data_IF_479891539248
#
_entry.id   IF_479891539248
#
_cell.length_a   1.000
_cell.length_b   1.000
_cell.length_c   1.000
_cell.angle_alpha   90.00
_cell.angle_beta   90.00
_cell.angle_gamma   90.00
#
_symmetry.space_group_name_H-M   'P 1'
#
loop_
_entity.id
_entity.type
_entity.pdbx_description
1 polymer ?
#
# COMPACT_ATOMS: atom_id res chain seq x y z
N UNK A 1 10.07 4.05 56.60
CA UNK A 1 10.83 3.72 55.50
C UNK A 1 11.16 5.17 54.63
N UNK A 2 11.97 5.74 54.13
CA UNK A 2 12.24 6.37 53.33
C UNK A 2 11.39 6.57 51.69
N UNK A 3 10.50 7.61 51.62
CA UNK A 3 9.51 7.92 50.12
C UNK A 3 10.34 7.75 49.34
N UNK A 4 10.72 7.03 48.16
CA UNK A 4 11.42 7.03 47.06
C UNK A 4 11.34 8.36 46.35
N UNK A 5 12.10 8.84 45.52
CA UNK A 5 11.96 10.29 44.75
C UNK A 5 11.07 9.41 43.20
N UNK A 6 10.42 10.56 42.58
CA UNK A 6 9.94 10.41 41.15
C UNK A 6 10.73 9.64 40.24
N UNK A 7 11.99 10.28 40.44
CA UNK A 7 13.25 9.77 39.56
C UNK A 7 13.94 8.34 39.70
N UNK A 8 13.84 8.32 40.98
CA UNK A 8 13.85 7.07 42.03
C UNK A 8 13.46 5.94 41.21
N UNK A 9 11.52 5.82 41.50
CA UNK A 9 11.23 4.86 40.65
C UNK A 9 11.15 5.21 39.00
N UNK A 10 11.43 5.89 38.60
CA UNK A 10 11.15 5.96 36.93
C UNK A 10 12.60 4.83 37.03
N UNK A 11 13.66 5.08 37.56
CA UNK A 11 14.74 4.14 37.16
C UNK A 11 14.50 2.60 37.67
N UNK A 12 14.03 2.47 38.59
CA UNK A 12 13.85 1.43 39.19
C UNK A 12 12.78 0.54 38.35
N UNK A 13 11.74 1.06 37.78
CA UNK A 13 11.23 0.02 36.57
C UNK A 13 11.86 0.33 35.22
N UNK A 14 12.49 1.31 35.04
CA UNK A 14 13.41 0.85 33.52
C UNK A 14 14.10 0.21 33.59
N UNK A 15 14.67 -0.42 34.65
CA UNK A 15 15.94 -1.74 35.08
C UNK A 15 14.91 -2.45 35.17
N UNK A 16 14.19 -2.89 35.48
CA UNK A 16 13.04 -3.66 35.64
C UNK A 16 12.64 -4.20 34.42
N UNK A 17 12.45 -3.89 33.66
CA UNK A 17 11.85 -3.85 32.40
C UNK A 17 12.92 -4.28 31.43
N UNK A 18 14.08 -3.76 31.41
CA UNK A 18 15.51 -4.36 30.76
C UNK A 18 15.76 -5.19 30.94
N UNK A 19 15.59 -6.04 32.41
CA UNK A 19 16.17 -7.32 33.26
C UNK A 19 15.00 -7.98 32.65
N UNK A 20 13.95 -7.90 33.01
CA UNK A 20 12.78 -9.10 32.50
C UNK A 20 13.03 -8.96 30.80
N UNK A 21 13.14 -8.54 29.73
CA UNK A 21 13.38 -8.45 28.36
C UNK A 21 14.86 -9.80 28.42
N UNK A 22 15.62 -9.78 29.25
CA UNK A 22 16.51 -10.85 29.61
C UNK A 22 15.83 -12.21 29.24
N UNK A 23 14.59 -12.53 29.30
CA UNK A 23 14.02 -13.66 29.84
C UNK A 23 13.30 -13.60 28.20
N UNK A 24 13.20 -12.58 27.60
CA UNK A 24 12.27 -12.58 25.97
C UNK A 24 13.31 -13.42 25.05
N UNK A 25 12.75 -14.34 23.93
CA UNK A 25 13.24 -14.92 22.66
C UNK A 25 14.35 -13.75 22.28
N UNK A 26 15.41 -14.70 21.69
CA UNK A 26 16.73 -13.90 20.88
C UNK A 26 15.77 -13.27 20.10
N UNK A 27 14.64 -13.26 19.23
CA UNK A 27 14.36 -12.65 17.89
C UNK A 27 13.65 -10.98 18.43
N UNK A 28 12.85 -11.11 19.35
CA UNK A 28 12.31 -9.92 20.16
C UNK A 28 12.67 -9.06 21.07
N UNK A 29 13.62 -9.96 21.82
CA UNK A 29 14.46 -8.83 23.06
C UNK A 29 15.11 -7.76 22.50
N UNK A 30 16.02 -7.50 21.12
CA UNK A 30 16.22 -6.62 20.60
C UNK A 30 15.18 -5.61 20.29
N UNK A 31 14.13 -5.92 19.99
CA UNK A 31 12.66 -4.83 19.68
C UNK A 31 12.34 -4.07 20.98
N UNK A 32 11.98 -4.96 21.84
CA UNK A 32 11.60 -4.60 23.07
C UNK A 32 12.91 -3.26 23.79
N UNK A 33 14.25 -3.50 23.80
CA UNK A 33 14.79 -3.05 23.73
C UNK A 33 14.94 -1.58 24.13
N UNK A 34 14.96 -1.93 22.14
CA UNK A 34 14.13 -0.06 21.63
C UNK A 34 13.46 0.28 21.86
N UNK A 35 12.67 -0.38 21.91
CA UNK A 35 11.22 0.37 22.40
C UNK A 35 11.12 0.86 23.34
N UNK A 36 11.43 0.16 24.73
CA UNK A 36 11.42 1.17 25.66
C UNK A 36 12.32 2.11 25.68
N UNK A 37 13.21 2.00 25.70
CA UNK A 37 14.88 2.85 25.54
C UNK A 37 13.82 4.14 24.91
N UNK A 38 13.18 3.97 23.92
CA UNK A 38 11.96 5.32 22.72
C UNK A 38 11.65 5.93 23.64
N UNK A 39 10.44 5.25 24.07
CA UNK A 39 9.44 5.56 25.20
C UNK A 39 9.97 6.52 26.40
N UNK A 40 10.50 5.63 26.96
CA UNK A 40 11.36 6.37 28.61
C UNK A 40 11.61 7.79 28.11
N UNK A 41 12.46 7.61 26.85
CA UNK A 41 13.48 9.18 26.53
C UNK A 41 12.33 9.99 26.01
N UNK A 42 11.10 9.77 25.41
CA UNK A 42 10.26 10.33 24.69
C UNK A 42 9.18 11.19 26.03
N UNK A 43 9.58 10.73 27.03
CA UNK A 43 8.43 10.92 27.82
C UNK A 43 9.47 11.59 28.77
N UNK A 44 10.97 11.92 29.11
CA UNK A 44 11.87 12.58 29.83
C UNK A 44 11.05 14.11 30.37
N UNK A 45 10.23 14.95 29.67
CA UNK A 45 9.73 15.92 29.75
C UNK A 45 8.48 16.39 29.76
N UNK A 46 8.04 15.14 29.68
CA UNK A 46 6.58 15.17 30.22
C UNK A 46 5.98 15.99 31.68
N UNK A 47 3.92 16.48 30.99
CA UNK A 47 3.65 16.69 32.44
C UNK A 47 3.55 15.89 33.44
N UNK A 48 3.36 15.96 34.76
CA UNK A 48 3.23 15.13 36.09
C UNK A 48 1.62 13.91 35.84
N UNK A 49 0.84 14.75 35.29
CA UNK A 49 -0.39 13.98 34.89
C UNK A 49 -0.23 12.87 33.67
N UNK A 50 0.72 13.15 32.98
CA UNK A 50 1.13 11.83 31.83
C UNK A 50 2.19 11.07 32.32
N UNK A 51 3.16 11.87 33.09
CA UNK A 51 4.34 11.08 33.82
C UNK A 51 3.76 9.91 34.56
N UNK A 52 2.37 9.84 35.44
CA UNK A 52 1.69 8.76 36.17
C UNK A 52 0.93 8.24 35.35
N UNK A 53 0.24 8.50 34.29
CA UNK A 53 -0.28 7.44 33.58
C UNK A 53 0.59 6.43 33.24
N UNK A 54 1.75 7.15 31.98
CA UNK A 54 2.64 6.39 31.36
C UNK A 54 3.66 5.68 32.37
N UNK A 55 3.93 6.13 34.04
CA UNK A 55 4.57 5.03 35.03
C UNK A 55 3.15 3.68 35.81
N UNK A 56 2.13 3.96 35.22
CA UNK A 56 1.24 2.70 35.36
C UNK A 56 1.12 2.05 34.61
N UNK A 57 1.09 2.37 32.77
CA UNK A 57 0.88 1.52 31.94
C UNK A 57 2.54 0.75 31.97
N UNK A 58 3.47 1.08 32.41
CA UNK A 58 4.89 0.03 32.13
C UNK A 58 4.90 -0.23 33.77
N UNK A 59 4.12 -0.19 34.40
CA UNK A 59 4.36 -1.15 35.98
C UNK A 59 3.47 -2.36 35.48
N UNK A 60 2.38 -2.05 34.92
CA UNK A 60 1.08 -3.36 34.43
C UNK A 60 2.00 -4.05 33.47
N UNK A 61 3.10 -3.37 32.58
CA UNK A 61 3.70 -3.57 31.41
C UNK A 61 5.04 -5.06 31.62
N UNK A 62 5.92 -4.79 32.98
CA UNK A 62 6.50 -5.04 33.82
C UNK A 62 5.86 -6.26 34.80
N UNK A 63 4.46 -6.13 35.26
CA UNK A 63 3.77 -6.87 36.14
C UNK A 63 3.75 -8.48 35.04
N UNK A 64 2.77 -7.93 34.17
CA UNK A 64 1.82 -8.86 33.06
C UNK A 64 3.51 -9.77 32.21
N UNK A 65 4.22 -8.98 31.64
CA UNK A 65 5.86 -9.59 31.54
C UNK A 65 6.68 -10.62 32.15
N UNK A 66 6.48 -10.04 33.73
CA UNK A 66 7.03 -10.99 34.76
C UNK A 66 6.36 -12.11 35.48
N UNK A 67 4.63 -12.68 34.77
CA UNK A 67 3.81 -13.69 34.78
C UNK A 67 3.95 -14.15 33.98
N UNK A 68 4.22 -14.02 32.71
CA UNK A 68 4.66 -15.09 31.28
C UNK A 68 5.86 -15.09 31.58
N UNK A 69 6.86 -14.58 31.90
CA UNK A 69 8.61 -15.34 32.16
C UNK A 69 8.48 -16.36 33.30
N UNK A 70 7.12 -16.11 33.97
CA UNK A 70 7.65 -17.30 35.09
C UNK A 70 8.86 -16.97 36.33
N UNK A 71 8.50 -17.42 37.57
CA UNK A 71 9.67 -17.41 38.50
C UNK A 71 10.77 -17.77 38.17
N UNK A 72 11.29 -19.05 37.00
CA UNK A 72 12.16 -19.86 36.67
C UNK A 72 12.97 -19.37 35.60
N UNK A 73 12.57 -18.27 35.04
CA UNK A 73 13.54 -18.19 33.43
C UNK A 73 12.68 -18.67 32.65
N UNK A 74 12.94 -18.31 31.03
CA UNK A 74 11.83 -18.26 29.71
C UNK A 74 12.51 -19.59 29.58
N UNK A 75 13.45 -21.02 30.13
CA UNK A 75 13.18 -22.37 29.82
C UNK A 75 12.07 -23.26 30.53
N UNK A 76 11.51 -22.53 31.54
CA UNK A 76 9.98 -23.01 32.11
C UNK A 76 9.22 -21.92 31.44
N UNK A 77 8.62 -21.55 30.86
CA UNK A 77 7.67 -21.13 30.53
C UNK A 77 6.59 -21.77 29.36
N UNK A 78 5.59 -21.05 29.64
CA UNK A 78 4.35 -21.23 28.70
C UNK A 78 4.85 -20.45 27.29
N UNK A 79 4.31 -20.83 26.17
CA UNK A 79 4.54 -19.93 25.24
C UNK A 79 4.20 -18.00 25.46
N UNK A 80 5.30 -17.51 25.26
CA UNK A 80 5.08 -15.93 25.52
C UNK A 80 4.31 -15.27 24.63
N UNK A 81 3.25 -14.56 25.07
CA UNK A 81 2.09 -14.46 24.88
C UNK A 81 0.87 -14.82 25.66
N UNK A 82 -0.47 -13.45 25.97
CA UNK A 82 -2.03 -13.86 26.11
C UNK A 82 -2.69 -13.82 24.85
N UNK A 83 -3.64 -15.18 24.27
CA UNK A 83 -4.51 -14.04 23.53
C UNK A 83 -5.47 -13.21 24.28
N UNK A 84 -5.21 -11.83 23.03
CA UNK A 84 -6.32 -10.46 23.75
C UNK A 84 -8.03 -11.05 23.90
N UNK A 85 -8.32 -10.68 24.59
CA UNK A 85 -9.32 -11.03 25.01
C UNK A 85 -10.38 -10.00 23.43
N UNK A 86 -11.70 -10.24 23.67
CA UNK A 86 -12.48 -9.68 22.15
C UNK A 86 -12.58 -8.44 22.46
N UNK A 87 -12.76 -7.75 23.58
CA UNK A 87 -12.59 -6.39 23.82
C UNK A 87 -11.32 -5.56 24.39
N UNK A 88 -9.98 -6.66 24.35
CA UNK A 88 -8.98 -6.25 24.52
C UNK A 88 -8.21 -5.65 22.92
N UNK A 89 -9.27 -6.62 22.19
CA UNK A 89 -9.29 -6.38 20.44
C UNK A 89 -9.91 -5.04 20.07
N UNK A 90 -11.02 -4.87 20.73
CA UNK A 90 -11.90 -3.56 20.25
C UNK A 90 -10.75 -2.26 21.24
N UNK A 91 -9.91 -2.22 21.89
CA UNK A 91 -9.35 -1.07 22.67
C UNK A 91 -7.96 -1.02 21.67
N UNK A 92 -7.57 -2.25 20.72
CA UNK A 92 -6.44 -1.83 19.85
C UNK A 92 -7.28 -0.83 18.69
N UNK A 93 -7.75 0.40 18.93
CA UNK A 93 -7.66 1.61 17.92
C UNK A 93 -8.75 1.66 16.92
N UNK A 94 -9.71 0.58 16.99
CA UNK A 94 -10.93 0.34 15.88
C UNK A 94 -10.89 1.52 14.76
N UNK A 95 -10.50 2.79 15.05
CA UNK A 95 -9.87 3.81 14.31
C UNK A 95 -9.21 3.34 13.15
N UNK A 96 -7.99 2.86 13.49
CA UNK A 96 -6.56 2.65 12.26
C UNK A 96 -6.98 1.85 11.10
N UNK A 97 -7.28 2.26 9.78
CA UNK A 97 -6.81 1.32 8.81
C UNK A 97 -5.25 0.63 8.65
N UNK A 98 -5.64 -0.72 8.52
CA UNK A 98 -4.65 -1.73 8.64
C UNK A 98 -3.57 -1.58 7.54
N UNK A 99 -3.94 -0.91 6.24
CA UNK A 99 -3.63 -0.81 5.34
C UNK A 99 -2.91 0.73 4.93
N UNK A 100 -1.72 0.89 3.98
CA UNK A 100 -1.78 2.13 3.72
C UNK A 100 -1.65 2.02 2.19
N UNK A 101 -1.96 3.28 1.53
CA UNK A 101 -2.12 3.84 0.30
C UNK A 101 -0.94 4.62 -0.08
N UNK A 102 -0.38 3.80 -1.91
CA UNK A 102 0.86 4.90 -2.30
C UNK A 102 0.47 6.42 -2.79
N UNK A 103 1.12 6.92 -2.16
CA UNK A 103 1.36 8.32 -2.60
C UNK A 103 2.52 8.91 -3.35
N UNK A 104 2.24 9.68 -4.37
CA UNK A 104 3.04 10.34 -5.45
C UNK A 104 2.95 11.76 -5.17
N UNK A 105 4.32 12.88 -4.83
CA UNK A 105 3.87 13.94 -5.27
C UNK A 105 4.77 14.35 -6.75
N UNK A 106 3.67 15.26 -7.43
CA UNK A 106 3.63 15.34 -8.39
C UNK A 106 5.15 16.90 -8.29
N UNK A 107 6.24 16.83 -9.04
CA UNK A 107 7.38 17.40 -9.56
C UNK A 107 6.07 19.08 -9.73
N UNK A 108 7.14 19.89 -8.90
CA UNK A 108 6.67 21.83 -8.97
C UNK A 108 6.54 22.16 -10.28
N UNK A 109 7.04 21.66 -11.34
CA UNK A 109 7.02 21.55 -13.02
C UNK A 109 5.94 20.90 -13.41
N UNK A 110 5.12 20.24 -13.04
CA UNK A 110 4.38 19.51 -13.65
C UNK A 110 3.37 20.73 -14.76
N UNK A 111 2.79 20.57 -15.70
CA UNK A 111 1.81 21.06 -16.87
C UNK A 111 0.24 20.99 -15.87
N UNK A 112 0.54 19.94 -15.08
CA UNK A 112 -1.09 20.05 -14.37
C UNK A 112 -1.54 19.65 -13.17
N UNK A 113 -1.71 20.26 -12.41
CA UNK A 113 -1.74 20.10 -10.73
C UNK A 113 -0.14 19.80 -10.38
N UNK A 114 0.80 21.09 -10.24
CA UNK A 114 2.34 20.71 -9.68
C UNK A 114 1.92 20.65 -8.53
N UNK A 115 2.98 20.21 -7.52
CA UNK A 115 2.71 20.31 -6.35
C UNK A 115 1.84 19.41 -5.39
N UNK A 116 1.39 18.92 -5.69
CA UNK A 116 -0.45 18.32 -5.39
C UNK A 116 0.42 16.41 -5.45
N UNK A 117 -0.31 15.78 -4.47
CA UNK A 117 -0.55 14.27 -4.38
C UNK A 117 -1.60 13.28 -5.00
N UNK A 118 -0.93 12.24 -5.56
CA UNK A 118 -1.89 11.64 -6.45
C UNK A 118 -1.64 10.02 -6.24
N UNK A 119 -2.49 9.61 -6.42
CA UNK A 119 -2.41 7.88 -7.19
C UNK A 119 -1.49 7.90 -8.42
N UNK A 120 -0.71 7.00 -8.24
CA UNK A 120 0.29 6.72 -10.00
C UNK A 120 -0.34 6.50 -10.88
N UNK A 121 -0.29 7.15 -12.18
CA UNK A 121 -1.36 6.65 -13.41
C UNK A 121 -0.95 8.10 -14.38
N UNK A 122 -1.40 7.39 -15.53
CA UNK A 122 -1.03 8.34 -16.89
C UNK A 122 -1.76 8.07 -18.23
N UNK A 123 -1.30 8.09 -19.24
CA UNK A 123 -1.89 8.75 -20.73
C UNK A 123 -1.50 7.10 -20.88
N UNK A 124 -2.74 6.31 -21.58
CA UNK A 124 -2.57 5.20 -22.48
C UNK A 124 -1.04 5.25 -23.25
N UNK A 125 -0.32 5.07 -23.63
CA UNK A 125 0.60 4.68 -24.43
C UNK A 125 0.38 3.80 -25.78
N UNK A 126 0.81 3.90 -27.00
CA UNK A 126 0.57 2.82 -28.24
C UNK A 126 1.12 1.37 -27.99
N UNK A 127 2.10 1.61 -27.13
CA UNK A 127 3.03 0.38 -26.09
C UNK A 127 2.02 -0.20 -25.53
N UNK A 128 1.11 0.67 -24.85
CA UNK A 128 0.36 -0.35 -24.13
C UNK A 128 -0.68 -1.61 -24.96
N UNK A 129 -1.28 -0.90 -26.05
CA UNK A 129 -2.06 -1.51 -26.93
C UNK A 129 -1.29 -2.57 -27.62
N UNK A 130 -0.02 -2.83 -27.46
CA UNK A 130 0.71 -3.31 -28.47
C UNK A 130 0.64 -4.93 -28.79
N UNK A 131 -0.30 -6.02 -29.84
CA UNK A 131 -0.21 -7.18 -30.09
C UNK A 131 0.95 -7.81 -29.60
N UNK A 132 2.03 -7.64 -28.95
CA UNK A 132 3.29 -8.63 -28.96
C UNK A 132 2.77 -9.13 -27.15
N UNK A 133 1.97 -8.07 -26.62
CA UNK A 133 1.46 -8.42 -25.06
C UNK A 133 0.66 -9.86 -25.23
N UNK A 134 0.12 -10.58 -26.38
CA UNK A 134 -0.32 -11.74 -26.55
C UNK A 134 0.73 -12.98 -26.53
N UNK A 135 1.97 -12.41 -26.82
CA UNK A 135 2.79 -13.38 -27.03
C UNK A 135 3.39 -13.23 -25.98
N UNK A 136 3.53 -12.46 -25.53
CA UNK A 136 4.18 -12.97 -23.24
C UNK A 136 3.25 -13.15 -22.47
N UNK A 137 1.65 -13.00 -22.66
CA UNK A 137 0.87 -13.94 -22.12
C UNK A 137 0.79 -15.22 -22.50
N UNK A 138 0.83 -15.42 -23.53
CA UNK A 138 0.92 -17.16 -24.03
C UNK A 138 1.84 -17.90 -23.41
N UNK A 139 2.90 -17.24 -23.67
CA UNK A 139 4.19 -17.48 -23.06
C UNK A 139 4.67 -18.23 -21.96
N UNK A 140 3.23 -17.40 -20.75
CA UNK A 140 3.24 -17.49 -19.64
C UNK A 140 1.84 -18.32 -19.00
N UNK A 141 1.20 -19.23 -20.12
CA UNK A 141 0.25 -20.26 -20.45
C UNK A 141 -0.96 -19.83 -20.22
N UNK A 142 -0.81 -18.36 -20.53
CA UNK A 142 -2.48 -17.38 -20.99
C UNK A 142 -2.67 -17.89 -22.07
N UNK A 143 -4.34 -18.14 -22.28
CA UNK A 143 -4.76 -18.44 -23.61
C UNK A 143 -5.57 -17.05 -23.73
N UNK A 144 -6.19 -16.72 -25.03
CA UNK A 144 -6.45 -15.20 -25.91
C UNK A 144 -7.85 -15.74 -24.77
N UNK A 145 -8.98 -16.34 -24.84
CA UNK A 145 -9.77 -16.69 -23.95
C UNK A 145 -9.90 -16.29 -22.18
N UNK A 146 -8.80 -16.56 -21.61
CA UNK A 146 -8.62 -15.45 -20.28
C UNK A 146 -8.63 -14.70 -19.91
N UNK A 147 -8.50 -13.52 -20.93
CA UNK A 147 -8.84 -12.10 -20.72
C UNK A 147 -10.27 -12.04 -20.81
N UNK A 148 -11.34 -12.89 -21.31
CA UNK A 148 -12.66 -13.19 -21.18
C UNK A 148 -13.45 -12.70 -19.97
N UNK A 149 -12.30 -12.95 -18.87
CA UNK A 149 -12.61 -12.74 -17.30
C UNK A 149 -12.57 -11.44 -16.51
N UNK A 150 -11.73 -10.57 -17.92
CA UNK A 150 -11.47 -9.04 -17.27
C UNK A 150 -12.50 -8.74 -17.60
N UNK A 151 -13.47 -9.06 -18.45
CA UNK A 151 -14.53 -8.10 -19.18
C UNK A 151 -15.94 -7.93 -18.52
N UNK A 152 -16.40 -6.72 -17.64
CA UNK A 152 -17.51 -7.58 -16.65
C UNK A 152 -18.39 -7.48 -17.57
N UNK A 153 -19.76 -8.52 -17.07
CA UNK A 153 -21.06 -8.63 -17.74
C UNK A 153 -22.32 -7.80 -17.76
N UNK A 154 -21.92 -6.96 -18.40
CA UNK A 154 -22.62 -5.32 -18.53
C UNK A 154 -23.16 -4.93 -19.53
N UNK A 155 -24.25 -4.29 -19.81
CA UNK A 155 -25.16 -3.87 -21.17
C UNK A 155 -24.02 -2.88 -22.06
N UNK A 156 -23.32 -1.97 -20.91
CA UNK A 156 -23.33 -1.14 -21.37
C UNK A 156 -21.98 0.02 -20.71
N UNK A 157 -20.74 -0.11 -21.60
CA UNK A 157 -19.50 -0.04 -21.20
C UNK A 157 -19.17 1.48 -21.38
N UNK A 158 -18.49 2.59 -20.49
CA UNK A 158 -17.95 3.42 -21.13
C UNK A 158 -17.52 3.87 -22.13
N UNK A 159 -17.20 4.93 -22.92
CA UNK A 159 -16.76 5.06 -24.10
C UNK A 159 -15.02 4.87 -23.99
N UNK A 160 -14.29 4.96 -22.77
CA UNK A 160 -12.97 4.81 -22.74
C UNK A 160 -12.37 3.13 -23.05
N UNK A 161 -13.70 2.43 -22.34
CA UNK A 161 -12.93 0.70 -23.04
C UNK A 161 -13.54 0.35 -24.59
N UNK A 162 -13.97 1.34 -25.16
CA UNK A 162 -13.66 0.72 -26.82
C UNK A 162 -12.56 0.93 -27.34
N UNK A 163 -12.64 -0.59 -27.69
CA UNK A 163 -11.69 -1.64 -28.54
C UNK A 163 -11.73 -0.70 -29.85
N UNK A 164 -10.46 -0.68 -30.67
CA UNK A 164 -9.75 -0.72 -31.83
C UNK A 164 -9.72 -1.79 -32.50
N UNK A 165 -9.53 -1.63 -33.83
CA UNK A 165 -9.15 -3.21 -34.68
C UNK A 165 -7.58 -3.11 -34.64
N UNK A 166 -7.02 -4.18 -34.66
CA UNK A 166 -5.81 -4.73 -34.86
C UNK A 166 -4.58 -4.00 -32.86
N UNK A 167 -5.52 -3.62 -32.73
CA UNK A 167 -4.81 -3.00 -30.71
C UNK A 167 -5.28 -4.45 -30.13
N UNK A 168 -5.20 -4.54 -28.66
CA UNK A 168 -5.08 -5.52 -27.65
C UNK A 168 -6.49 -4.75 -27.21
N UNK A 169 -7.42 -5.76 -26.95
CA UNK A 169 -8.65 -5.04 -26.09
C UNK A 169 -8.29 -3.79 -25.40
N UNK A 170 -9.42 -2.63 -24.73
CA UNK A 170 -9.05 -1.84 -24.69
C UNK A 170 -9.25 -2.11 -22.69
N UNK A 171 -9.93 -2.88 -22.20
CA UNK A 171 -10.04 -3.80 -21.23
C UNK A 171 -8.57 -4.01 -20.59
N UNK A 172 -7.80 -4.36 -21.45
CA UNK A 172 -6.30 -5.20 -21.01
C UNK A 172 -5.45 -3.85 -21.27
N UNK A 173 -5.32 -3.16 -21.81
CA UNK A 173 -4.55 -2.11 -22.73
C UNK A 173 -4.70 -0.90 -21.32
N UNK A 174 -5.72 -0.18 -20.82
CA UNK A 174 -6.02 0.23 -19.87
C UNK A 174 -5.15 -0.30 -18.37
N UNK A 175 -5.17 -1.51 -18.11
CA UNK A 175 -4.45 -2.17 -17.38
C UNK A 175 -3.04 -2.23 -17.51
N UNK A 176 -2.18 -2.45 -18.87
CA UNK A 176 -1.55 -2.04 -18.64
C UNK A 176 -0.73 -1.09 -18.46
N UNK A 177 -1.70 0.24 -18.40
CA UNK A 177 -1.00 1.35 -18.51
C UNK A 177 -1.12 1.87 -17.12
N UNK A 178 -2.23 1.25 -16.56
CA UNK A 178 -1.64 1.58 -14.93
C UNK A 178 -0.42 0.84 -14.06
N UNK A 179 -0.46 0.02 -14.66
CA UNK A 179 0.78 -0.48 -14.40
C UNK A 179 2.22 -0.50 -14.83
N UNK A 180 2.16 -0.07 -15.89
CA UNK A 180 3.45 0.64 -16.21
C UNK A 180 3.75 1.79 -15.81
N UNK A 181 2.59 2.83 -15.79
CA UNK A 181 2.92 4.43 -14.88
C UNK A 181 2.98 3.99 -13.59
N UNK A 182 2.52 3.13 -12.75
CA UNK A 182 2.82 2.28 -11.63
C UNK A 182 4.18 2.13 -11.43
N UNK A 183 4.89 1.35 -12.29
CA UNK A 183 6.37 1.01 -12.45
C UNK A 183 6.86 2.04 -12.81
N UNK A 184 6.86 3.30 -13.76
CA UNK A 184 7.60 4.05 -14.14
C UNK A 184 7.66 5.49 -12.84
N UNK A 185 6.44 5.85 -12.69
CA UNK A 185 6.63 6.56 -11.41
C UNK A 185 7.12 6.61 -9.69
N UNK A 186 6.92 5.22 -9.51
CA UNK A 186 7.30 4.95 -8.10
C UNK A 186 8.01 3.50 -7.98
N UNK A 187 8.45 2.83 -8.94
CA UNK A 187 9.36 1.39 -9.30
C UNK A 187 8.72 0.32 -9.04
N UNK A 188 7.41 0.31 -8.46
CA UNK A 188 6.86 -0.75 -7.91
C UNK A 188 6.06 -1.67 -9.43
N UNK A 189 6.55 -2.68 -9.80
CA UNK A 189 6.46 -3.67 -10.67
C UNK A 189 5.44 -4.74 -10.86
N UNK A 190 4.20 -4.63 -10.51
CA UNK A 190 2.73 -4.95 -10.64
C UNK A 190 2.44 -6.20 -11.38
N UNK A 191 3.49 -7.36 -11.48
CA UNK A 191 3.95 -8.14 -12.57
C UNK A 191 3.62 -9.52 -11.59
N UNK A 192 3.71 -11.25 -12.24
CA UNK A 192 3.78 -12.32 -11.99
C UNK A 192 5.15 -12.92 -13.18
N UNK A 193 6.05 -13.71 -12.47
CA UNK A 193 6.83 -14.46 -13.09
C UNK A 193 6.21 -15.52 -13.26
N UNK A 194 6.90 -15.92 -15.22
CA UNK A 194 5.75 -16.76 -16.04
C UNK A 194 5.51 -18.02 -15.65
N UNK A 195 6.75 -18.38 -14.38
CA UNK A 195 6.43 -20.04 -14.07
C UNK A 195 5.44 -19.71 -12.41
N UNK A 196 4.83 -18.41 -12.16
CA UNK A 196 3.83 -18.43 -11.24
C UNK A 196 2.08 -18.47 -11.87
N UNK A 197 2.01 -19.60 -11.44
CA UNK A 197 0.65 -20.17 -11.82
C UNK A 197 -0.19 -19.91 -10.79
N UNK A 198 0.64 -19.64 -9.51
CA UNK A 198 -0.56 -19.58 -8.30
C UNK A 198 -1.63 -18.59 -8.58
N UNK A 199 -3.13 -18.76 -8.28
CA UNK A 199 -4.70 -18.01 -8.74
C UNK A 199 -4.48 -17.41 -6.89
N UNK A 200 -4.50 -15.97 -7.11
CA UNK A 200 -4.46 -15.20 -5.77
C UNK A 200 -5.71 -13.85 -5.76
N UNK A 201 -5.80 -13.31 -5.59
CA UNK A 201 -6.85 -11.93 -5.22
C UNK A 201 -5.65 -10.74 -5.39
N UNK A 202 -4.72 -11.33 -4.63
CA UNK A 202 -3.94 -9.94 -4.44
C UNK A 202 -2.71 -9.92 -5.06
N UNK A 203 -2.40 -8.76 -5.28
CA UNK A 203 -1.17 -7.96 -6.28
C UNK A 203 0.09 -8.80 -6.17
N UNK A 204 0.73 -9.34 -7.22
CA UNK A 204 1.94 -9.44 -7.19
C UNK A 204 2.89 -8.65 -7.61
N UNK A 205 4.07 -8.13 -7.28
CA UNK A 205 5.16 -7.69 -7.57
C UNK A 205 6.60 -8.32 -7.95
N UNK A 206 7.19 -7.91 -9.01
CA UNK A 206 8.66 -8.27 -9.17
C UNK A 206 9.59 -7.32 -8.82
N UNK A 207 10.55 -7.82 -7.86
CA UNK A 207 11.89 -7.26 -7.50
C UNK A 207 12.44 -6.54 -8.66
N UNK A 208 13.15 -5.32 -8.91
CA UNK A 208 14.43 -5.02 -10.04
C UNK A 208 15.11 -4.53 -8.52
N UNK A 209 16.46 -5.36 -9.17
CA UNK A 209 17.87 -4.68 -8.62
C UNK A 209 17.84 -3.09 -8.08
N UNK A 210 18.27 -2.63 -7.34
CA UNK A 210 17.96 -1.33 -6.86
C UNK A 210 18.94 -0.69 -7.48
N UNK A 211 19.75 -1.42 -7.95
CA UNK A 211 21.29 0.00 -8.59
C UNK A 211 20.87 -0.07 -10.27
N UNK A 212 19.51 -0.91 -11.08
CA UNK A 212 19.00 -0.98 -11.97
C UNK A 212 17.60 -0.40 -12.34
N UNK A 213 16.91 -0.17 -10.67
CA UNK A 213 15.40 0.33 -10.77
C UNK A 213 15.46 1.75 -11.46
N UNK A 214 16.25 2.75 -11.45
CA UNK A 214 16.25 4.42 -12.04
C UNK A 214 16.88 3.74 -13.16
N UNK A 215 17.35 3.49 -13.86
CA UNK A 215 17.63 2.72 -15.13
C UNK A 215 16.52 2.34 -15.58
N UNK A 216 15.53 1.53 -15.29
CA UNK A 216 14.48 1.14 -15.94
C UNK A 216 13.14 1.99 -15.56
N UNK A 217 13.25 2.72 -14.45
CA UNK A 217 12.45 3.85 -14.74
C UNK A 217 12.48 4.81 -15.91
N UNK A 218 13.52 5.34 -16.02
CA UNK A 218 13.49 6.32 -16.90
C UNK A 218 13.74 5.72 -18.35
N UNK A 219 14.13 4.39 -18.62
CA UNK A 219 13.77 3.76 -19.72
C UNK A 219 12.24 3.78 -20.30
N UNK A 220 11.29 3.60 -19.45
CA UNK A 220 10.23 3.32 -19.85
C UNK A 220 9.53 4.57 -19.48
N UNK A 221 9.81 5.53 -18.75
CA UNK A 221 9.25 7.19 -19.03
C UNK A 221 9.51 7.78 -20.18
N UNK A 222 10.91 7.31 -21.13
CA UNK A 222 11.27 8.11 -21.97
C UNK A 222 10.43 7.28 -23.51
N UNK A 223 10.33 5.61 -23.13
CA UNK A 223 9.85 4.85 -24.02
C UNK A 223 9.48 4.03 -23.48
N UNK A 224 7.93 4.18 -23.83
CA UNK A 224 6.46 2.93 -23.35
C UNK A 224 7.29 1.93 -23.71
N UNK A 225 7.11 1.64 -25.26
CA UNK A 225 7.62 0.23 -25.18
C UNK A 225 9.09 -0.36 -24.19
N UNK A 226 10.00 0.51 -23.89
CA UNK A 226 10.60 -0.51 -23.11
C UNK A 226 10.17 -1.02 -21.67
N UNK A 227 8.60 -0.90 -21.60
CA UNK A 227 7.96 -1.92 -20.45
C UNK A 227 7.54 -3.00 -20.89
N UNK A 228 7.77 -3.38 -22.26
CA UNK A 228 7.39 -4.91 -22.53
C UNK A 228 8.95 -5.40 -22.98
N UNK A 229 10.13 -4.89 -23.18
CA UNK A 229 11.35 -5.24 -22.63
C UNK A 229 11.70 -5.48 -21.64
N UNK A 230 11.44 -4.58 -20.36
CA UNK A 230 11.30 -5.18 -18.97
C UNK A 230 10.61 -6.40 -19.04
N UNK A 231 9.79 -6.47 -19.07
CA UNK A 231 8.33 -7.76 -18.94
C UNK A 231 9.50 -8.89 -19.35
N UNK A 232 10.34 -8.84 -20.44
CA UNK A 232 10.82 -10.22 -21.44
C UNK A 232 11.87 -10.56 -20.32
N UNK A 233 12.89 -9.03 -19.97
CA UNK A 233 14.18 -9.14 -19.67
C UNK A 233 13.87 -10.22 -18.09
N UNK A 234 12.61 -9.72 -17.26
CA UNK A 234 12.46 -9.98 -16.00
C UNK A 234 11.68 -11.60 -16.34
N UNK A 235 11.24 -12.21 -17.25
CA UNK A 235 11.04 -13.26 -17.59
C UNK A 235 9.38 -12.98 -16.85
N UNK A 236 8.36 -11.95 -17.10
CA UNK A 236 7.05 -11.44 -15.91
C UNK A 236 6.12 -11.35 -16.84
N UNK A 237 5.17 -11.06 -16.65
CA UNK A 237 3.86 -10.58 -17.07
C UNK A 237 3.14 -9.50 -16.55
N UNK A 238 2.01 -8.50 -16.93
CA UNK A 238 1.74 -7.42 -16.20
C UNK A 238 0.70 -8.41 -15.00
N UNK A 239 0.26 -8.22 -13.92
CA UNK A 239 -0.67 -9.22 -13.31
C UNK A 239 -2.36 -8.26 -13.76
N UNK A 240 -2.26 -8.10 -14.22
CA UNK A 240 -4.12 -7.75 -15.30
C UNK A 240 -5.17 -7.77 -13.92
N UNK A 241 -5.25 -9.61 -13.56
CA UNK A 241 -6.25 -9.50 -12.80
C UNK A 241 -6.54 -9.67 -11.31
N UNK A 242 -4.65 -9.27 -10.51
CA UNK A 242 -4.97 -8.37 -9.30
C UNK A 242 -5.78 -6.79 -9.40
N UNK A 243 -5.54 -6.19 -10.70
CA UNK A 243 -6.21 -4.83 -10.46
C UNK A 243 -7.88 -5.38 -10.49
N UNK A 244 -8.44 -4.19 -9.85
CA UNK A 244 -10.02 -4.60 -9.66
C UNK A 244 -10.84 -2.92 -10.43
N UNK A 245 -11.45 -3.00 -11.19
CA UNK A 245 -11.94 -1.49 -11.53
C UNK A 245 -13.14 -1.21 -10.60
N UNK A 246 -12.54 -0.09 -10.13
CA UNK A 246 -12.54 0.83 -9.27
C UNK A 246 -13.59 1.97 -9.56
N UNK A 247 -13.48 2.64 -10.62
CA UNK A 247 -14.35 3.76 -10.87
C UNK A 247 -13.41 4.12 -12.17
N UNK A 248 -15.22 4.87 -13.01
CA UNK A 248 -14.63 5.87 -14.16
C UNK A 248 -15.19 7.07 -14.10
N UNK A 249 -14.22 8.21 -14.08
CA UNK A 249 -14.14 9.45 -13.71
C UNK A 249 -14.18 10.55 -15.30
N UNK A 250 -14.82 11.15 -15.80
CA UNK A 250 -14.84 12.25 -17.05
C UNK A 250 -14.82 13.59 -16.40
N UNK A 251 -13.76 14.10 -16.71
CA UNK A 251 -13.65 15.64 -16.43
C UNK A 251 -14.58 16.12 -17.07
N UNK A 252 -15.34 17.88 -16.26
CA UNK A 252 -16.45 18.41 -16.91
C UNK A 252 -15.96 18.95 -18.14
N UNK A 253 -16.91 19.15 -18.69
CA UNK A 253 -16.74 20.02 -19.94
C UNK A 253 -16.46 21.44 -19.81
N UNK A 254 -16.59 22.22 -18.72
CA UNK A 254 -16.29 23.18 -18.42
C UNK A 254 -15.06 23.75 -17.68
N UNK A 255 -13.83 22.18 -18.06
CA UNK A 255 -12.80 22.91 -17.98
C UNK A 255 -11.45 22.53 -19.00
N UNK A 256 -10.29 23.08 -18.66
CA UNK A 256 -9.55 23.73 -20.06
C UNK A 256 -9.28 22.20 -20.54
N UNK A 257 -8.44 21.64 -19.31
CA UNK A 257 -7.92 20.32 -19.64
C UNK A 257 -8.85 19.06 -19.40
N UNK A 258 -8.85 18.37 -20.03
CA UNK A 258 -10.02 17.22 -19.85
C UNK A 258 -9.27 15.65 -19.81
N UNK A 259 -9.49 14.93 -18.91
CA UNK A 259 -9.16 13.37 -18.60
C UNK A 259 -10.51 12.50 -18.59
N UNK A 260 -10.76 11.24 -19.60
CA UNK A 260 -11.37 10.94 -19.19
C UNK A 260 -10.16 9.23 -18.30
N UNK A 261 -10.89 8.71 -17.03
CA UNK A 261 -9.68 8.17 -16.34
C UNK A 261 -10.37 7.37 -15.52
N UNK A 262 -9.93 5.74 -15.72
CA UNK A 262 -10.30 4.79 -14.95
C UNK A 262 -9.21 4.56 -13.77
N UNK A 263 -9.84 4.31 -12.52
CA UNK A 263 -9.30 3.83 -11.58
C UNK A 263 -9.26 2.42 -11.72
N UNK A 264 -7.92 2.06 -10.68
CA UNK A 264 -8.00 0.28 -10.76
C UNK A 264 -7.16 0.56 -9.41
N UNK A 265 -8.20 -0.61 -8.75
CA UNK A 265 -7.41 -0.61 -7.17
C UNK A 265 -6.57 -2.19 -7.33
N UNK A 266 -5.15 -1.87 -6.16
CA UNK A 266 -4.64 -3.15 -6.37
C UNK A 266 -3.96 -3.21 -5.08
N UNK A 267 -4.38 -4.64 -4.26
CA UNK A 267 -3.83 -4.83 -3.33
C UNK A 267 -2.57 -5.75 -2.62
N UNK A 268 -1.78 -5.33 -2.52
CA UNK A 268 -0.30 -5.76 -2.16
C UNK A 268 -0.23 -6.07 -0.75
N UNK A 269 0.05 -7.38 -0.64
CA UNK A 269 -0.27 -7.92 1.26
C UNK A 269 1.15 -7.40 1.67
N UNK A 270 2.19 -7.26 1.39
CA UNK A 270 3.69 -6.18 2.13
C UNK A 270 4.07 -4.65 0.99
N UNK A 271 4.09 -4.37 1.45
CA UNK A 271 4.85 -2.73 1.12
C UNK A 271 6.04 -3.19 0.40
N UNK A 272 6.16 -2.94 -1.13
CA UNK A 272 7.34 -3.21 -1.74
C UNK A 272 8.40 -2.08 -1.07
N UNK A 273 9.46 -2.35 -2.04
CA UNK A 273 10.62 -1.03 -2.31
C UNK A 273 10.10 -0.34 -3.18
N UNK A 274 10.28 0.75 -3.13
CA UNK A 274 9.46 1.92 -4.26
C UNK A 274 10.46 3.46 -3.77
N UNK A 275 10.48 3.86 -5.35
CA UNK A 275 11.68 4.77 -5.47
C UNK A 275 10.80 5.40 -6.26
N UNK A 276 10.54 7.07 -6.31
CA UNK A 276 10.56 7.70 -7.34
C UNK A 276 10.86 8.21 -8.47
N UNK A 277 10.62 8.70 -9.69
CA UNK A 277 11.18 8.70 -10.62
C UNK A 277 11.68 10.87 -10.75
N UNK A 278 12.46 11.00 -10.79
CA UNK A 278 12.67 12.36 -10.19
C UNK A 278 12.72 13.40 -11.37
N UNK A 279 11.95 13.14 -12.57
CA UNK A 279 11.64 13.90 -13.27
C UNK A 279 10.04 14.55 -13.54
N UNK A 280 8.98 13.34 -13.11
CA UNK A 280 7.83 13.92 -13.00
C UNK A 280 7.05 13.61 -11.44
N UNK A 281 8.05 13.23 -10.88
CA UNK A 281 7.60 13.23 -8.94
C UNK A 281 9.02 13.85 -8.40
N UNK A 282 8.66 14.13 -7.05
CA UNK A 282 9.50 14.78 -6.36
C UNK A 282 9.33 14.01 -4.49
N UNK A 283 8.02 13.08 -4.23
CA UNK A 283 8.22 12.91 -3.14
C UNK A 283 7.53 11.47 -3.25
N UNK A 284 7.37 10.19 -2.97
CA UNK A 284 6.82 9.36 -2.83
C UNK A 284 6.61 8.71 -0.99
N UNK A 285 5.37 8.36 -0.67
CA UNK A 285 4.99 7.90 0.47
C UNK A 285 4.24 6.94 0.46
N UNK A 286 4.33 6.09 1.90
CA UNK A 286 3.24 4.53 1.75
C UNK A 286 2.57 5.26 3.55
N UNK A 287 1.38 5.78 3.06
CA UNK A 287 0.89 6.39 3.95
C UNK A 287 -0.74 6.02 4.51
N UNK A 288 -1.13 5.91 5.76
CA UNK A 288 -2.44 5.84 6.22
C UNK A 288 -3.32 7.10 5.88
N UNK A 289 -4.66 6.33 6.01
CA UNK A 289 -5.71 7.99 5.40
C UNK A 289 -6.08 9.26 6.83
N UNK A 290 -5.75 8.39 8.44
CA UNK A 290 -5.48 9.19 8.69
C UNK A 290 -4.50 10.43 9.27
N UNK A 291 -3.21 9.89 8.62
CA UNK A 291 -2.46 10.87 8.20
C UNK A 291 -1.62 11.78 7.59
N UNK A 292 -2.43 11.31 6.48
CA UNK A 292 -2.56 11.72 4.87
C UNK A 292 -3.82 13.19 5.20
N UNK A 293 -4.78 12.78 6.19
CA UNK A 293 -5.93 13.97 5.87
C UNK A 293 -5.32 15.19 7.08
N UNK A 294 -4.43 14.29 8.11
CA UNK A 294 -3.57 15.19 8.98
C UNK A 294 -2.30 16.40 8.42
N UNK A 295 -2.07 16.06 7.03
CA UNK A 295 -1.52 16.65 6.28
C UNK A 295 -2.11 17.77 5.52
N UNK A 296 -1.58 19.08 5.78
CA UNK A 296 -1.82 19.72 4.54
C UNK A 296 -1.36 19.86 3.16
N UNK A 297 -2.40 19.17 2.97
CA UNK A 297 -2.18 18.46 1.11
C UNK A 297 -3.44 18.78 0.08
N UNK A 298 -2.96 19.66 -0.98
CA UNK A 298 -4.18 19.30 -2.16
C UNK A 298 -3.81 18.01 -2.94
N UNK A 299 -5.00 17.76 -3.10
CA UNK A 299 -5.28 16.25 -3.88
C UNK A 299 -6.44 17.01 -5.18
N UNK A 300 -6.73 16.04 -6.28
CA UNK A 300 -7.40 16.31 -7.26
C UNK A 300 -8.76 15.95 -6.93
N UNK A 301 -9.84 16.79 -7.25
CA UNK A 301 -11.36 16.09 -6.79
C UNK A 301 -12.12 14.82 -6.80
N UNK A 302 -11.42 14.00 -8.02
CA UNK A 302 -11.47 12.62 -8.37
C UNK A 302 -11.20 11.63 -6.89
N UNK A 303 -9.85 12.13 -6.70
CA UNK A 303 -9.21 11.24 -6.09
C UNK A 303 -9.63 11.47 -3.95
N UNK A 304 -10.17 12.39 -4.41
CA UNK A 304 -10.75 12.90 -2.37
C UNK A 304 -11.91 12.52 -2.63
N UNK A 305 -12.64 12.23 -3.52
CA UNK A 305 -14.29 11.53 -3.61
C UNK A 305 -13.72 10.03 -3.17
N UNK A 306 -12.76 9.50 -3.81
CA UNK A 306 -12.39 7.87 -3.94
C UNK A 306 -11.56 7.67 -2.81
N UNK A 307 -10.70 8.93 -1.91
CA UNK A 307 -10.14 8.81 -0.81
C UNK A 307 -11.35 8.37 0.37
N UNK A 308 -12.39 9.49 0.53
CA UNK A 308 -13.59 9.39 1.28
C UNK A 308 -14.57 8.16 0.95
N UNK A 309 -14.31 7.10 0.10
CA UNK A 309 -14.97 5.55 -0.16
C UNK A 309 -13.84 4.85 0.27
N UNK A 310 -12.83 4.88 0.64
CA UNK A 310 -11.63 4.19 0.63
C UNK A 310 -11.68 4.20 2.67
N UNK A 311 -11.93 5.15 3.05
CA UNK A 311 -12.02 5.52 4.43
C UNK A 311 -13.01 4.78 4.95
N UNK A 312 -14.29 4.24 4.20
CA UNK A 312 -15.59 3.90 5.20
C UNK A 312 -14.63 1.98 5.43
N UNK A 313 -13.46 1.55 4.15
CA UNK A 313 -12.95 0.33 4.62
C UNK A 313 -11.76 0.63 6.00
N UNK A 314 -12.05 -0.02 6.92
CA UNK A 314 -10.58 -0.47 8.32
C UNK A 314 -9.69 -1.31 7.55
N UNK A 315 -10.39 -2.73 6.83
CA UNK A 315 -9.27 -3.42 6.69
C UNK A 315 -8.94 -3.99 5.23
N UNK A 316 -8.12 -3.98 4.25
CA UNK A 316 -7.56 -4.32 3.47
C UNK A 316 -8.08 -5.30 2.85
N UNK A 317 -8.61 -6.25 3.18
CA UNK A 317 -9.37 -7.65 2.95
C UNK A 317 -10.61 -7.68 2.85
N UNK A 318 -11.46 -6.71 3.87
CA UNK A 318 -12.74 -6.37 3.62
C UNK A 318 -12.80 -5.56 1.91
N UNK A 319 -11.67 -4.53 2.08
CA UNK A 319 -11.67 -3.54 0.61
C UNK A 319 -11.89 -4.87 -0.56
N UNK A 320 -10.77 -5.50 -0.45
CA UNK A 320 -10.20 -6.38 -1.40
C UNK A 320 -11.37 -7.19 -2.13
N UNK A 321 -12.42 -7.39 -0.86
CA UNK A 321 -13.73 -8.38 -1.44
C UNK A 321 -14.28 -7.44 -1.69
N UNK A 322 -14.70 -5.98 -1.21
CA UNK A 322 -15.68 -5.78 -1.69
C UNK A 322 -15.45 -5.24 -3.21
N UNK A 323 -14.12 -4.71 -3.59
CA UNK A 323 -13.08 -4.39 -4.71
C UNK A 323 -13.88 -5.58 -6.11
N UNK A 324 -14.09 -7.03 -5.56
CA UNK A 324 -14.12 -7.91 -6.04
C UNK A 324 -15.82 -8.41 -6.54
N UNK A 325 -16.15 -8.13 -5.95
CA UNK A 325 -17.81 -8.29 -5.88
C UNK A 325 -17.98 -7.27 -6.78
N UNK A 326 -17.79 -6.35 -6.51
CA UNK A 326 -18.03 -4.76 -7.71
C UNK A 326 -17.60 -5.06 -8.68
N UNK A 327 -16.47 -5.52 -9.25
CA UNK A 327 -16.20 -5.20 -10.29
C UNK A 327 -16.80 -5.72 -11.14
N UNK A 328 -17.33 -7.12 -10.93
CA UNK A 328 -18.56 -7.81 -11.91
C UNK A 328 -20.40 -7.53 -11.78
N UNK A 329 -20.34 -6.38 -11.40
CA UNK A 329 -22.00 -6.39 -11.28
C UNK A 329 -22.21 -4.78 -11.90
N UNK A 330 -21.16 -4.02 -11.95
CA UNK A 330 -21.62 -2.34 -12.15
C UNK A 330 -20.59 -1.80 -13.10
N UNK A 331 -20.93 -1.19 -14.26
CA UNK A 331 -20.61 0.10 -15.18
C UNK A 331 -20.69 1.31 -14.76
N UNK A 332 -19.64 1.84 -13.71
CA UNK A 332 -19.94 3.03 -13.22
C UNK A 332 -19.20 4.36 -13.80
N UNK A 333 -19.68 5.51 -14.44
CA UNK A 333 -19.38 6.61 -15.29
C UNK A 333 -19.67 7.49 -14.39
N UNK A 334 -18.99 8.19 -13.59
CA UNK A 334 -18.94 9.43 -13.04
C UNK A 334 -18.49 10.97 -13.53
N UNK A 335 -19.24 12.05 -13.36
CA UNK A 335 -19.13 13.21 -13.81
C UNK A 335 -19.01 14.19 -12.33
N UNK A 336 -18.62 14.97 -12.28
CA UNK A 336 -18.09 16.28 -11.04
C UNK A 336 -19.04 17.25 -11.90
N UNK A 337 -20.14 17.73 -11.65
CA UNK A 337 -21.07 18.63 -12.44
C UNK A 337 -20.05 20.24 -12.30
#
# INVERSE_FOLDING_TARGET
MASRTHVQRVRILYKTILRLHRGLPAEIQPLGNNYVRDEFKRHKKCVESEAIIFLHEWTDYAVSLAEQLGLRGPHTGQPLGKCLKEKDLEMLRDEQHNYKLLWLKRHQKSSFMPGTYVFPGGIVESADSNLKWREIFAASGLKNDSFASLVPKIAVRPEIYRSRPNELPREISLRITAIRETFEESGILICKHKDDHTSTNWAKHVSIPKNELQTWQNKVHNDATEFLTLCEKLNCYPDLWALREWRNWLTPTIMPKRFNTVFYLACIPLIPYAEYEATEMEDLKWETLENLFSMDITIPPPQQYEIARLNEFKSIDKLLDFAMERSTEEALQLYLP
#
